data_IF_602457795039
#
_entry.id   IF_602457795039
#
_cell.length_a   1.000
_cell.length_b   1.000
_cell.length_c   1.000
_cell.angle_alpha   90.00
_cell.angle_beta   90.00
_cell.angle_gamma   90.00
#
_symmetry.space_group_name_H-M   'P 1'
#
loop_
_entity.id
_entity.type
_entity.pdbx_description
1 polymer ?
#
# COMPACT_ATOMS: atom_id res chain seq x y z
N UNK A 1 23.75 -5.42 9.76
CA UNK A 1 24.11 -6.90 8.85
C UNK A 1 23.32 -6.41 7.59
N UNK A 2 23.68 -7.04 6.15
CA UNK A 2 22.49 -7.46 5.29
C UNK A 2 20.98 -8.17 5.03
N UNK A 3 20.97 -8.63 6.06
CA UNK A 3 19.52 -9.26 6.11
C UNK A 3 18.93 -8.32 7.01
N UNK A 4 19.37 -7.54 7.63
CA UNK A 4 18.73 -6.10 8.32
C UNK A 4 18.16 -5.55 7.35
N UNK A 5 19.21 -4.65 6.46
CA UNK A 5 19.26 -3.62 4.98
C UNK A 5 18.14 -4.21 4.72
N UNK A 6 18.07 -5.49 3.93
CA UNK A 6 17.16 -6.11 3.28
C UNK A 6 15.38 -6.16 3.92
N UNK A 7 15.32 -6.36 5.54
CA UNK A 7 14.02 -6.40 6.03
C UNK A 7 13.48 -4.61 5.77
N UNK A 8 14.75 -3.98 6.13
CA UNK A 8 14.26 -2.73 6.06
C UNK A 8 13.66 -2.11 4.80
N UNK A 9 14.41 -2.45 3.87
CA UNK A 9 13.58 -2.10 2.48
C UNK A 9 12.37 -2.79 2.21
N UNK A 10 11.66 -3.88 2.46
CA UNK A 10 10.66 -4.35 1.89
C UNK A 10 10.01 -3.52 3.49
N UNK A 11 10.14 -3.26 4.49
CA UNK A 11 9.14 -1.82 5.09
C UNK A 11 8.75 -0.47 5.07
N UNK A 12 10.13 -0.34 4.25
CA UNK A 12 10.35 1.17 3.37
C UNK A 12 9.61 0.96 1.98
N UNK A 13 9.47 -0.02 1.45
CA UNK A 13 8.88 -0.38 0.24
C UNK A 13 7.07 -0.14 0.41
N UNK A 14 6.71 -0.75 1.67
CA UNK A 14 5.12 -0.81 1.99
C UNK A 14 4.91 0.46 2.54
N UNK A 15 5.40 1.07 3.24
CA UNK A 15 5.27 2.35 3.39
C UNK A 15 5.02 3.64 2.39
N UNK A 16 6.20 3.28 1.87
CA UNK A 16 6.30 4.01 0.40
C UNK A 16 4.81 4.80 -0.30
N UNK A 17 4.15 3.22 -0.73
CA UNK A 17 2.94 3.03 -1.11
C UNK A 17 1.83 3.41 -0.41
N UNK A 18 1.87 3.27 0.71
CA UNK A 18 0.72 3.63 1.85
C UNK A 18 0.80 4.65 1.79
N UNK A 19 1.89 5.78 2.21
CA UNK A 19 2.03 7.03 2.53
C UNK A 19 1.51 7.51 1.34
N UNK A 20 1.93 7.60 0.05
CA UNK A 20 1.18 7.87 -0.85
C UNK A 20 -0.01 7.91 -1.28
N UNK A 21 -0.66 6.77 -0.69
CA UNK A 21 -2.12 6.67 -1.49
C UNK A 21 -2.80 7.31 -0.09
N UNK A 22 -2.48 7.19 0.75
CA UNK A 22 -2.97 7.82 2.13
C UNK A 22 -2.99 9.48 2.17
N UNK A 23 -1.89 9.98 1.73
CA UNK A 23 -2.19 11.53 1.82
C UNK A 23 -3.18 11.85 -0.01
N UNK A 24 -3.20 11.04 -0.59
CA UNK A 24 -3.68 11.75 -1.92
C UNK A 24 -5.24 11.20 -1.41
N UNK A 25 -5.83 10.43 -0.76
CA UNK A 25 -7.12 9.99 -0.24
C UNK A 25 -7.49 11.16 0.45
N UNK A 26 -6.65 11.32 1.89
CA UNK A 26 -6.93 12.17 2.96
C UNK A 26 -7.29 13.85 2.47
N UNK A 27 -6.60 14.68 1.01
CA UNK A 27 -7.34 15.41 0.27
C UNK A 27 -8.94 15.46 0.04
N UNK A 28 -9.06 14.28 -0.26
CA UNK A 28 -10.51 14.01 -0.63
C UNK A 28 -11.57 13.91 0.81
N UNK A 29 -11.00 12.92 1.57
CA UNK A 29 -11.82 12.73 2.78
C UNK A 29 -10.89 12.80 3.88
N UNK A 30 -10.73 13.12 5.33
CA UNK A 30 -9.97 12.27 6.58
C UNK A 30 -10.27 11.29 6.22
N UNK A 31 -9.11 10.98 7.00
CA UNK A 31 -9.12 9.10 7.16
C UNK A 31 -8.41 9.06 8.96
N UNK A 32 -8.96 8.20 9.44
CA UNK A 32 -8.43 7.89 10.65
C UNK A 32 -7.09 7.98 10.99
N UNK A 33 -6.96 8.21 12.33
CA UNK A 33 -4.76 8.14 12.87
C UNK A 33 -4.77 7.18 13.71
N UNK A 34 -4.95 5.84 13.73
CA UNK A 34 -4.72 4.98 14.67
C UNK A 34 -4.58 3.84 13.24
N UNK A 35 -4.27 2.33 13.49
CA UNK A 35 -4.63 1.04 13.03
C UNK A 35 -5.04 0.88 12.11
N UNK A 36 -6.55 1.20 11.74
CA UNK A 36 -7.64 1.39 11.47
C UNK A 36 -7.62 1.62 9.83
N UNK A 37 -6.70 2.65 9.67
CA UNK A 37 -6.62 3.45 8.53
C UNK A 37 -6.03 3.02 7.15
N UNK A 38 -5.17 1.52 7.47
CA UNK A 38 -4.15 0.79 6.61
C UNK A 38 -5.48 -0.72 5.85
N UNK A 39 -6.30 -0.67 6.97
CA UNK A 39 -7.60 -1.58 6.22
C UNK A 39 -8.55 -0.54 5.93
N UNK A 40 -8.96 0.48 6.05
CA UNK A 40 -9.58 1.44 5.63
C UNK A 40 -9.44 2.05 4.07
N UNK A 41 -7.65 2.50 3.68
CA UNK A 41 -7.23 2.76 2.59
C UNK A 41 -7.03 1.32 1.71
N UNK A 42 -7.10 0.16 1.91
CA UNK A 42 -7.15 -1.25 1.39
C UNK A 42 -8.55 -1.57 0.53
N UNK A 43 -9.55 -0.88 1.87
CA UNK A 43 -10.73 -1.31 1.63
C UNK A 43 -11.44 -0.18 0.07
N UNK A 44 -11.29 0.78 -0.13
CA UNK A 44 -11.21 1.88 -0.50
C UNK A 44 -10.78 1.87 -2.14
N UNK A 45 -9.46 1.10 -2.14
CA UNK A 45 -8.72 0.49 -3.42
C UNK A 45 -8.91 -0.74 -4.23
N UNK A 46 -9.39 -1.58 -3.34
CA UNK A 46 -10.13 -2.70 -3.45
C UNK A 46 -11.36 -3.01 -3.89
N UNK A 47 -12.60 -1.95 -3.61
CA UNK A 47 -13.71 -1.78 -4.08
C UNK A 47 -14.50 -0.73 -5.08
N UNK A 48 -12.93 0.37 -5.47
CA UNK A 48 -12.57 1.29 -6.43
C UNK A 48 -13.08 0.16 -7.78
N UNK A 49 -14.42 1.25 -8.74
CA UNK A 49 -14.61 1.36 -9.83
C UNK A 49 -13.70 1.38 -10.97
N UNK A 50 -11.91 1.04 -10.77
CA UNK A 50 -11.29 0.98 -11.35
C UNK A 50 -10.20 0.36 -11.23
N UNK A 51 -10.00 -0.65 -12.27
CA UNK A 51 -8.80 -1.78 -12.50
C UNK A 51 -7.29 -1.47 -11.68
N UNK A 52 -7.67 -0.01 -12.12
CA UNK A 52 -5.35 0.50 -11.83
C UNK A 52 -5.08 0.65 -9.95
N UNK A 53 -7.01 1.17 -9.62
CA UNK A 53 -7.20 1.33 -8.37
C UNK A 53 -6.99 -0.39 -7.40
N UNK A 54 -7.80 -1.41 -7.84
CA UNK A 54 -7.77 -2.85 -7.82
C UNK A 54 -6.39 -3.06 -7.45
N UNK A 55 -5.72 -3.15 -8.64
CA UNK A 55 -4.16 -3.82 -8.66
C UNK A 55 -3.34 -2.81 -7.65
N UNK A 56 -3.48 -1.67 -7.28
CA UNK A 56 -2.12 -1.02 -6.40
C UNK A 56 -2.84 -1.45 -4.56
N UNK A 57 -4.17 -1.56 -4.88
CA UNK A 57 -4.83 -2.37 -3.97
C UNK A 57 -4.01 -3.84 -3.51
N UNK A 58 -4.19 -4.24 -4.15
CA UNK A 58 -3.71 -5.79 -4.18
C UNK A 58 -2.49 -5.75 -3.94
N UNK A 59 -1.41 -4.88 -4.63
CA UNK A 59 -0.14 -4.41 -4.04
C UNK A 59 0.47 -3.95 -2.45
N UNK A 60 -0.65 -3.23 -2.59
CA UNK A 60 -0.36 -2.71 -1.01
C UNK A 60 -0.57 -3.94 0.55
N UNK A 61 -1.68 -4.59 -0.25
CA UNK A 61 -1.46 -6.11 0.56
C UNK A 61 -0.86 -7.00 0.59
N UNK A 62 -0.12 -7.41 -0.18
CA UNK A 62 1.14 -7.93 -0.73
C UNK A 62 2.70 -7.38 -0.10
N UNK A 63 2.86 -6.26 -0.39
CA UNK A 63 3.78 -5.77 0.24
C UNK A 63 3.68 -5.46 1.73
N UNK A 64 2.38 -5.52 2.65
CA UNK A 64 2.05 -5.43 3.81
C UNK A 64 2.44 -6.60 4.49
N UNK A 65 1.51 -7.46 3.63
CA UNK A 65 2.37 -8.97 4.04
C UNK A 65 4.18 -9.58 4.22
N UNK A 66 4.24 -9.36 3.00
CA UNK A 66 6.12 -9.15 2.93
C UNK A 66 6.84 -8.25 4.26
N UNK A 67 6.35 -7.17 4.70
CA UNK A 67 6.93 -6.15 5.98
C UNK A 67 6.20 -6.90 7.04
N UNK A 68 5.42 -7.64 7.63
CA UNK A 68 5.02 -8.11 8.21
C UNK A 68 5.42 -9.76 8.92
N UNK A 69 5.76 -10.26 7.66
CA UNK A 69 7.05 -11.78 7.78
C UNK A 69 8.10 -10.96 7.84
N UNK A 70 8.35 -10.14 7.18
CA UNK A 70 10.12 -9.91 7.37
C UNK A 70 10.54 -8.81 9.19
N UNK A 71 9.44 -8.72 9.31
CA UNK A 71 9.50 -7.79 10.76
C UNK A 71 9.20 -8.96 11.94
N UNK A 72 8.14 -9.65 11.74
CA UNK A 72 7.62 -10.89 12.96
C UNK A 72 7.90 -12.02 12.89
N UNK A 73 8.29 -12.57 11.88
CA UNK A 73 8.55 -14.05 11.43
C UNK A 73 10.54 -13.65 11.44
N UNK A 74 11.29 -13.70 12.79
CA UNK A 74 12.42 -14.08 12.91
C UNK A 74 13.13 -15.35 11.88
N UNK A 75 12.46 -16.48 12.16
CA UNK A 75 13.32 -17.47 11.49
C UNK A 75 12.96 -17.23 9.54
N UNK A 76 12.22 -16.31 9.56
CA UNK A 76 12.12 -15.94 7.95
C UNK A 76 13.08 -14.99 7.29
N UNK A 77 14.22 -15.73 6.29
CA UNK A 77 15.35 -15.05 5.93
C UNK A 77 14.31 -14.03 4.20
N UNK A 78 14.95 -12.92 4.68
CA UNK A 78 14.43 -11.80 3.34
C UNK A 78 15.82 -11.50 2.67
N UNK A 79 16.27 -12.36 1.35
CA UNK A 79 16.86 -12.60 0.44
C UNK A 79 16.52 -11.22 -0.59
N UNK A 80 18.12 -11.07 -1.26
CA UNK A 80 18.06 -9.83 -2.20
C UNK A 80 17.09 -9.79 -3.10
N UNK A 81 17.06 -11.32 -3.70
CA UNK A 81 15.54 -11.34 -4.29
C UNK A 81 13.84 -10.61 -4.32
N UNK A 82 13.99 -11.26 -2.48
CA UNK A 82 12.43 -10.65 -1.74
C UNK A 82 12.77 -8.85 -1.63
N UNK A 83 13.55 -8.17 -1.55
CA UNK A 83 13.33 -6.96 -1.09
C UNK A 83 13.88 -6.25 -2.68
N UNK A 84 14.35 -6.48 -3.46
CA UNK A 84 14.32 -6.25 -5.29
C UNK A 84 12.92 -6.44 -5.28
N UNK A 85 12.03 -7.57 -4.75
CA UNK A 85 10.56 -7.67 -5.79
C UNK A 85 9.99 -6.50 -4.94
N UNK A 86 10.38 -6.21 -3.43
CA UNK A 86 8.62 -5.22 -2.88
C UNK A 86 9.63 -4.00 -3.53
N UNK A 87 10.49 -3.22 -3.64
CA UNK A 87 11.32 -2.01 -4.31
C UNK A 87 10.38 -1.68 -5.32
N UNK A 88 10.84 -3.32 -6.33
CA UNK A 88 9.74 -2.98 -8.00
C UNK A 88 8.69 -2.82 -7.50
N UNK A 89 7.79 -3.65 -7.07
CA UNK A 89 6.55 -3.22 -6.57
C UNK A 89 5.65 -2.13 -6.47
N UNK A 90 6.32 -1.99 -5.01
CA UNK A 90 6.15 -0.09 -4.77
C UNK A 90 6.38 0.73 -5.87
N UNK A 91 7.40 0.48 -6.51
CA UNK A 91 7.36 1.41 -7.27
C UNK A 91 6.74 1.79 -8.58
N UNK A 92 6.03 0.69 -8.96
CA UNK A 92 5.15 -0.19 -10.02
C UNK A 92 3.67 0.76 -9.68
N UNK A 93 3.74 0.54 -8.60
CA UNK A 93 2.50 0.77 -7.89
C UNK A 93 2.06 2.43 -7.70
N UNK A 94 3.31 3.31 -7.45
CA UNK A 94 3.79 4.44 -6.71
C UNK A 94 3.06 5.25 -8.79
N UNK A 95 3.84 4.83 -9.55
CA UNK A 95 4.15 5.30 -11.30
C UNK A 95 2.50 5.25 -11.34
N UNK A 96 1.94 3.87 -11.35
CA UNK A 96 0.17 3.45 -11.78
C UNK A 96 -0.62 4.54 -11.43
N UNK A 97 -0.28 4.78 -9.52
CA UNK A 97 -1.10 5.51 -8.63
C UNK A 97 -1.26 7.17 -9.39
N UNK A 98 0.35 7.31 -9.28
CA UNK A 98 0.19 9.05 -10.58
C UNK A 98 -0.41 9.19 -11.58
N UNK A 99 -0.54 8.11 -12.50
CA UNK A 99 -1.63 8.26 -13.60
C UNK A 99 -2.95 8.47 -13.31
N UNK A 100 -3.73 7.86 -11.81
CA UNK A 100 -4.84 7.89 -12.06
C UNK A 100 -5.68 9.68 -11.49
N UNK A 101 -6.76 9.19 -11.91
CA UNK A 101 -7.54 10.92 -11.35
C UNK A 101 -7.96 11.03 -10.29
N UNK A 102 -8.34 12.96 -10.04
CA UNK A 102 -8.92 12.89 -8.54
C UNK A 102 -9.92 11.90 -8.67
N UNK A 103 -10.88 12.51 -10.43
CA UNK A 103 -12.65 11.74 -10.05
C UNK A 103 -12.38 9.82 -9.87
N UNK A 104 -11.31 9.68 -10.13
CA UNK A 104 -11.53 8.13 -9.96
C UNK A 104 -11.19 7.60 -8.66
N UNK A 105 -10.18 8.51 -8.01
CA UNK A 105 -10.13 8.42 -6.32
C UNK A 105 -11.22 8.83 -5.87
N UNK A 106 -12.37 9.93 -6.14
CA UNK A 106 -13.16 9.88 -5.31
C UNK A 106 -14.43 9.18 -5.50
N UNK A 107 -14.59 7.97 -6.67
CA UNK A 107 -15.37 7.23 -6.75
C UNK A 107 -15.22 6.29 -6.08
N UNK A 108 -13.75 5.78 -5.91
CA UNK A 108 -13.41 4.99 -4.67
C UNK A 108 -14.12 5.11 -3.40
N UNK A 109 -14.27 6.79 -3.16
CA UNK A 109 -14.19 6.88 -1.64
C UNK A 109 -15.75 6.75 -1.35
N UNK A 110 -16.40 7.28 -3.13
CA UNK A 110 -18.18 7.46 -2.48
C UNK A 110 -18.59 5.61 -2.53
N UNK A 111 -17.43 5.00 -3.33
CA UNK A 111 -18.60 2.87 -3.18
C UNK A 111 -18.73 2.67 -1.82
N UNK A 112 -18.07 3.25 -0.59
CA UNK A 112 -18.00 2.85 1.07
C UNK A 112 -18.57 4.37 1.28
N UNK A 113 -19.86 4.81 1.32
CA UNK A 113 -19.85 6.18 1.73
C UNK A 113 -20.34 5.93 3.43
N UNK A 114 -20.96 4.76 4.05
CA UNK A 114 -21.43 4.29 5.42
C UNK A 114 -19.81 3.99 6.45
N UNK A 115 -18.70 3.92 5.35
CA UNK A 115 -17.81 2.95 6.40
C UNK A 115 -16.78 4.25 6.80
N UNK A 116 -17.04 4.81 7.85
CA UNK A 116 -16.28 5.61 8.51
C UNK A 116 -15.41 5.13 10.10
#
# INVERSE_FOLDING_TARGET
SLERERRTSVGRSYYAVFNHLRLRLEVLKPLPMNADVHALVVKYLSNAPNRELNSVGQTLRDLRAARNTADYDLAAMVDDKQSSTSMLKADRAIKKSQGISEAALRAAINVLPTYH
#
